data_IF_851823693583
#
_entry.id   IF_851823693583
#
_cell.length_a   1.000
_cell.length_b   1.000
_cell.length_c   1.000
_cell.angle_alpha   90.00
_cell.angle_beta   90.00
_cell.angle_gamma   90.00
#
_symmetry.space_group_name_H-M   'P 1'
#
loop_
_entity.id
_entity.type
_entity.pdbx_description
1 polymer ?
#
# COMPACT_ATOMS: atom_id res chain seq x y z
N UNK A 1 2.33 26.77 -13.89
CA UNK A 1 2.86 26.97 -12.08
C UNK A 1 3.97 27.67 -12.23
N UNK A 2 4.85 27.70 -12.90
CA UNK A 2 6.26 28.62 -12.96
C UNK A 2 5.27 30.27 -13.10
N UNK A 3 4.06 30.66 -14.52
CA UNK A 3 3.54 31.42 -14.75
C UNK A 3 2.88 32.35 -13.45
N UNK A 4 2.98 31.86 -12.28
CA UNK A 4 1.59 31.92 -11.35
C UNK A 4 2.78 32.89 -10.27
N UNK A 5 3.81 32.51 -10.40
CA UNK A 5 4.89 32.81 -9.21
C UNK A 5 6.23 34.00 -9.81
N UNK A 6 6.25 33.87 -11.16
CA UNK A 6 6.67 35.32 -11.71
C UNK A 6 5.98 36.52 -11.96
N UNK A 7 4.84 36.33 -12.00
CA UNK A 7 4.00 37.25 -12.10
C UNK A 7 3.92 38.65 -11.45
N UNK A 8 3.71 38.20 -9.78
CA UNK A 8 3.47 39.75 -9.03
C UNK A 8 4.36 40.80 -8.93
N UNK A 9 5.99 40.58 -9.48
CA UNK A 9 6.81 42.16 -9.68
C UNK A 9 6.41 42.63 -10.83
N UNK A 10 5.89 41.74 -12.22
CA UNK A 10 6.01 42.36 -13.75
C UNK A 10 4.75 43.18 -14.05
N UNK A 11 3.40 43.08 -13.26
CA UNK A 11 2.10 43.34 -12.90
C UNK A 11 1.95 44.72 -12.62
N UNK A 12 3.09 45.26 -11.70
CA UNK A 12 2.38 46.50 -11.01
C UNK A 12 2.60 47.55 -12.08
N UNK A 13 3.24 47.42 -13.51
CA UNK A 13 3.37 48.03 -14.61
C UNK A 13 2.96 47.65 -15.72
N UNK A 14 1.70 47.39 -15.79
CA UNK A 14 0.79 46.84 -17.01
C UNK A 14 -0.45 45.69 -16.49
N UNK A 15 -1.70 46.57 -16.11
CA UNK A 15 -2.78 46.05 -16.04
C UNK A 15 -3.25 45.11 -17.00
N UNK A 16 -3.06 45.33 -18.34
CA UNK A 16 -3.85 45.12 -19.22
C UNK A 16 -3.30 43.64 -18.83
N UNK A 17 -2.27 42.99 -19.20
CA UNK A 17 -1.59 41.70 -18.90
C UNK A 17 -2.37 41.27 -17.99
N UNK A 18 -2.19 41.33 -16.96
CA UNK A 18 -3.42 41.00 -15.71
C UNK A 18 -4.73 40.66 -15.90
N UNK A 19 -5.51 41.48 -16.62
CA UNK A 19 -6.83 40.90 -16.75
C UNK A 19 -6.88 40.29 -18.21
N UNK A 20 -5.68 39.82 -18.95
CA UNK A 20 -6.13 38.62 -20.06
C UNK A 20 -5.52 37.48 -19.57
N UNK A 21 -4.49 37.54 -18.39
CA UNK A 21 -4.06 36.19 -17.77
C UNK A 21 -5.01 35.78 -16.92
N UNK A 22 -5.14 35.93 -15.51
CA UNK A 22 -6.25 35.54 -14.74
C UNK A 22 -6.90 35.19 -15.07
N UNK A 23 -8.00 35.51 -16.00
CA UNK A 23 -9.17 34.18 -16.22
C UNK A 23 -9.10 33.30 -16.80
N UNK A 24 -7.82 33.13 -17.80
CA UNK A 24 -7.36 31.62 -17.81
C UNK A 24 -6.53 31.02 -17.03
N UNK A 25 -6.17 31.30 -15.74
CA UNK A 25 -5.71 30.65 -14.29
C UNK A 25 -6.79 30.01 -13.81
N UNK A 26 -7.68 31.26 -13.51
CA UNK A 26 -8.91 30.81 -13.00
C UNK A 26 -10.06 29.22 -13.60
N UNK A 27 -10.06 29.83 -15.18
CA UNK A 27 -10.59 28.97 -15.53
C UNK A 27 -10.05 27.34 -16.00
N UNK A 28 -8.51 27.65 -15.67
CA UNK A 28 -8.14 26.13 -15.12
C UNK A 28 -8.72 25.67 -14.21
N UNK A 29 -8.15 26.48 -13.13
CA UNK A 29 -8.33 25.74 -11.31
C UNK A 29 -9.95 25.41 -11.18
N UNK A 30 -10.96 26.24 -11.93
CA UNK A 30 -12.42 25.91 -11.85
C UNK A 30 -12.59 24.50 -12.50
N UNK A 31 -12.24 24.44 -14.20
CA UNK A 31 -12.37 23.49 -14.60
C UNK A 31 -11.65 22.15 -14.41
N UNK A 32 -10.42 22.06 -13.39
CA UNK A 32 -9.72 21.24 -12.68
C UNK A 32 -10.44 20.58 -11.72
N UNK A 33 -10.93 21.42 -10.56
CA UNK A 33 -11.43 21.18 -9.34
C UNK A 33 -13.28 20.54 -9.84
N UNK A 34 -13.30 21.20 -11.22
CA UNK A 34 -14.69 20.57 -11.61
C UNK A 34 -14.60 19.38 -12.41
N UNK A 35 -13.29 19.09 -12.39
CA UNK A 35 -12.67 17.50 -13.04
C UNK A 35 -13.00 16.60 -11.99
N UNK A 36 -12.25 17.38 -10.94
CA UNK A 36 -11.77 16.03 -9.63
C UNK A 36 -13.27 15.94 -8.84
N UNK A 37 -14.54 16.97 -8.62
CA UNK A 37 -15.39 16.36 -8.43
C UNK A 37 -16.00 15.47 -9.51
N UNK A 38 -16.15 15.43 -10.87
CA UNK A 38 -16.71 14.25 -11.41
C UNK A 38 -15.92 13.37 -11.21
N UNK A 39 -14.48 12.66 -10.95
CA UNK A 39 -13.70 12.25 -10.98
C UNK A 39 -14.32 11.52 -9.71
N UNK A 40 -14.63 12.24 -8.23
CA UNK A 40 -14.99 11.91 -7.15
C UNK A 40 -16.04 10.63 -6.88
N UNK A 41 -17.52 11.72 -7.79
CA UNK A 41 -18.48 11.33 -8.22
C UNK A 41 -18.89 9.76 -8.62
N UNK A 42 -17.88 9.88 -9.84
CA UNK A 42 -17.66 8.62 -10.31
C UNK A 42 -16.97 7.24 -9.78
N UNK A 43 -16.33 7.69 -8.87
CA UNK A 43 -15.55 6.67 -7.62
C UNK A 43 -16.82 6.24 -6.69
N UNK A 44 -17.45 7.22 -5.98
CA UNK A 44 -18.71 7.09 -5.00
C UNK A 44 -19.85 6.00 -5.84
N UNK A 45 -20.07 6.63 -7.30
CA UNK A 45 -21.31 5.78 -8.07
C UNK A 45 -20.48 4.29 -7.88
N UNK A 46 -19.76 4.28 -8.86
CA UNK A 46 -18.69 2.87 -8.89
C UNK A 46 -18.15 2.08 -7.32
N UNK A 47 -18.51 2.58 -6.58
CA UNK A 47 -17.97 1.75 -5.16
C UNK A 47 -19.52 1.64 -4.78
N UNK A 48 -20.45 2.44 -4.85
CA UNK A 48 -22.23 2.32 -4.52
C UNK A 48 -22.61 0.85 -5.48
N UNK A 49 -22.55 1.29 -7.01
CA UNK A 49 -22.63 -0.19 -7.50
C UNK A 49 -21.74 -1.70 -6.86
N UNK A 50 -20.91 -1.36 -7.39
CA UNK A 50 -20.04 -2.63 -6.69
C UNK A 50 -20.39 -3.38 -5.07
N UNK A 51 -20.67 -2.44 -4.45
CA UNK A 51 -21.41 -2.93 -3.41
C UNK A 51 -22.71 -3.43 -3.24
N UNK A 52 -23.34 -2.86 -3.98
CA UNK A 52 -24.80 -3.23 -4.08
C UNK A 52 -24.88 -4.77 -5.13
N UNK A 53 -24.11 -4.91 -5.91
CA UNK A 53 -23.63 -6.08 -6.90
C UNK A 53 -23.14 -7.32 -5.31
N UNK A 54 -22.33 -6.95 -4.94
CA UNK A 54 -21.78 -7.82 -3.75
C UNK A 54 -22.98 -8.18 -2.74
N UNK A 55 -23.91 -6.87 -2.26
CA UNK A 55 -24.86 -7.36 -1.37
C UNK A 55 -25.99 -8.37 -2.38
N UNK A 56 -26.38 -7.80 -3.63
CA UNK A 56 -27.07 -9.08 -4.55
C UNK A 56 -26.72 -10.46 -4.15
N UNK A 57 -25.67 -10.70 -4.26
CA UNK A 57 -24.65 -12.21 -4.42
C UNK A 57 -24.75 -12.87 -2.67
N UNK A 58 -25.42 -12.16 -1.84
CA UNK A 58 -25.59 -12.52 -0.43
C UNK A 58 -24.74 -12.04 0.62
N UNK A 59 -23.14 -11.46 -0.14
CA UNK A 59 -22.15 -10.97 0.42
C UNK A 59 -22.14 -9.84 1.61
N UNK A 60 -22.30 -10.22 2.59
CA UNK A 60 -22.53 -9.33 4.13
C UNK A 60 -21.12 -8.59 3.85
N UNK A 61 -21.07 -7.52 3.01
CA UNK A 61 -20.03 -6.66 2.70
C UNK A 61 -19.40 -5.34 4.27
N UNK A 62 -20.79 -5.28 5.12
CA UNK A 62 -21.07 -4.31 5.96
C UNK A 62 -19.96 -4.97 7.50
N UNK A 63 -19.62 -6.49 7.68
CA UNK A 63 -19.22 -6.95 8.55
C UNK A 63 -17.65 -7.20 8.33
N UNK A 64 -17.28 -6.71 7.20
CA UNK A 64 -15.66 -6.96 6.60
C UNK A 64 -14.72 -5.79 7.57
N UNK A 65 -13.95 -6.21 8.51
CA UNK A 65 -12.68 -5.21 8.54
C UNK A 65 -12.12 -4.08 8.25
N UNK A 66 -12.85 -2.96 8.65
CA UNK A 66 -12.22 -1.75 8.09
C UNK A 66 -13.39 -1.25 6.92
N UNK A 67 -14.37 -1.49 6.74
CA UNK A 67 -15.32 -1.37 5.26
C UNK A 67 -15.86 -0.14 5.97
N UNK A 68 -16.31 0.05 7.17
CA UNK A 68 -17.14 1.04 7.55
C UNK A 68 -15.74 2.66 7.76
N UNK A 69 -14.71 2.63 7.66
CA UNK A 69 -13.77 2.85 7.24
C UNK A 69 -13.13 3.60 6.12
N UNK A 70 -13.46 2.53 4.98
CA UNK A 70 -13.15 2.62 3.59
C UNK A 70 -14.26 3.39 3.08
N UNK A 71 -16.16 3.20 3.49
CA UNK A 71 -17.34 3.74 3.13
C UNK A 71 -16.88 5.12 3.63
N UNK A 72 -16.68 5.44 4.80
CA UNK A 72 -16.28 7.20 5.21
C UNK A 72 -15.12 8.03 4.35
N UNK A 73 -13.97 7.13 4.63
CA UNK A 73 -13.26 8.11 3.69
C UNK A 73 -12.91 7.93 2.06
N UNK A 74 -14.48 7.09 1.41
CA UNK A 74 -14.71 7.33 0.04
C UNK A 74 -15.60 8.97 0.10
N UNK A 75 -16.57 8.97 0.97
CA UNK A 75 -17.66 10.29 1.09
C UNK A 75 -16.64 11.25 1.36
N UNK A 76 -16.24 11.20 2.92
CA UNK A 76 -15.33 11.98 3.03
C UNK A 76 -14.33 13.21 1.50
N UNK A 77 -14.06 12.14 0.91
CA UNK A 77 -13.27 12.38 -0.50
C UNK A 77 -13.90 13.12 -1.15
N UNK A 78 -15.36 12.79 -1.04
CA UNK A 78 -16.15 13.38 -2.16
C UNK A 78 -16.09 15.11 -1.60
N UNK A 79 -16.32 14.97 -0.63
CA UNK A 79 -16.73 16.67 0.31
C UNK A 79 -15.95 17.00 -0.24
N UNK A 80 -14.25 16.21 0.36
CA UNK A 80 -12.93 17.41 -0.12
C UNK A 80 -12.73 18.41 -1.14
N UNK A 81 -13.09 17.21 -2.41
CA UNK A 81 -13.17 17.82 -3.53
C UNK A 81 -14.45 18.64 -4.24
N UNK A 82 -15.90 18.56 -3.52
CA UNK A 82 -16.25 19.56 -3.35
C UNK A 82 -16.25 21.00 -2.59
N UNK A 83 -15.67 20.66 -1.76
CA UNK A 83 -14.91 22.65 -0.94
C UNK A 83 -13.98 22.70 -1.52
N UNK A 84 -13.35 22.33 -2.55
CA UNK A 84 -12.60 22.95 -3.18
C UNK A 84 -13.09 23.95 -4.83
N UNK A 85 -14.09 22.83 -5.11
CA UNK A 85 -14.84 23.67 -5.97
C UNK A 85 -15.52 24.63 -5.89
N UNK A 86 -16.30 24.75 -4.40
CA UNK A 86 -16.90 25.81 -4.40
C UNK A 86 -16.10 27.05 -3.76
N UNK A 87 -15.25 26.74 -3.37
CA UNK A 87 -13.85 27.87 -2.87
C UNK A 87 -13.32 27.87 -4.16
N UNK A 88 -12.99 27.43 -5.20
CA UNK A 88 -12.49 27.83 -6.36
C UNK A 88 -13.53 28.53 -7.60
N UNK A 89 -15.00 28.13 -7.07
CA UNK A 89 -16.08 29.41 -7.48
C UNK A 89 -16.02 30.17 -6.90
N UNK A 90 -16.01 30.57 -5.66
CA UNK A 90 -15.99 31.09 -5.23
C UNK A 90 -15.45 32.40 -5.40
N UNK A 91 -14.06 32.08 -5.55
CA UNK A 91 -12.65 32.62 -6.14
C UNK A 91 -12.84 32.81 -7.05
N UNK A 92 -13.34 32.47 -8.25
CA UNK A 92 -13.78 33.27 -9.67
C UNK A 92 -14.97 34.18 -9.54
N UNK A 93 -16.11 34.13 -8.71
CA UNK A 93 -16.96 34.84 -8.62
C UNK A 93 -16.83 36.46 -7.91
N UNK A 94 -16.07 36.24 -6.81
CA UNK A 94 -15.10 37.48 -6.47
C UNK A 94 -13.99 38.09 -7.57
N UNK A 95 -13.23 37.35 -8.34
CA UNK A 95 -12.70 37.69 -9.16
C UNK A 95 -13.83 38.31 -10.28
N UNK A 96 -14.58 38.18 -10.83
CA UNK A 96 -15.76 38.19 -11.87
C UNK A 96 -15.89 39.65 -11.23
N UNK A 97 -16.47 39.46 -9.93
CA UNK A 97 -17.46 41.00 -9.48
C UNK A 97 -16.18 42.15 -9.45
N UNK A 98 -15.05 41.57 -9.34
CA UNK A 98 -14.20 42.97 -8.66
C UNK A 98 -13.83 43.07 -9.74
N UNK A 99 -13.31 42.55 -11.34
CA UNK A 99 -13.12 42.91 -12.76
C UNK A 99 -14.00 43.72 -12.57
N UNK A 100 -15.55 43.71 -12.60
CA UNK A 100 -16.89 44.80 -12.88
C UNK A 100 -16.55 46.03 -11.97
N UNK A 101 -15.85 45.33 -10.58
CA UNK A 101 -16.18 46.89 -9.67
C UNK A 101 -14.39 47.99 -9.51
N UNK A 102 -13.60 47.60 -10.79
CA UNK A 102 -12.30 47.95 -10.99
C UNK A 102 -12.51 49.67 -10.78
N UNK A 103 -13.78 50.19 -11.08
CA UNK A 103 -14.09 51.49 -11.61
C UNK A 103 -14.17 52.18 -9.78
N UNK A 104 -13.95 51.47 -8.74
CA UNK A 104 -14.26 52.14 -7.48
C UNK A 104 -13.33 51.90 -6.60
N UNK A 105 -12.54 50.48 -6.30
CA UNK A 105 -11.47 50.25 -5.62
C UNK A 105 -10.11 50.17 -5.94
N UNK A 106 -9.41 50.47 -4.76
CA UNK A 106 -8.11 50.13 -4.74
C UNK A 106 -7.78 48.87 -5.73
N UNK A 107 -7.11 48.84 -6.72
CA UNK A 107 -6.08 47.84 -7.30
C UNK A 107 -5.61 46.71 -6.76
N UNK A 108 -4.64 47.29 -5.50
CA UNK A 108 -3.92 46.89 -4.63
C UNK A 108 -4.59 45.45 -3.85
N UNK A 109 -5.74 46.00 -2.89
CA UNK A 109 -7.05 45.21 -2.09
C UNK A 109 -7.27 44.29 -3.35
N UNK A 110 -7.36 44.25 -4.22
CA UNK A 110 -8.40 43.50 -5.19
C UNK A 110 -7.29 41.89 -5.50
N UNK A 111 -5.71 42.99 -5.86
CA UNK A 111 -4.93 42.11 -6.59
C UNK A 111 -4.59 40.77 -4.84
N UNK A 112 -4.30 41.69 -3.95
CA UNK A 112 -4.59 40.60 -2.80
C UNK A 112 -5.92 39.22 -2.29
N UNK A 113 -6.86 39.96 -2.63
CA UNK A 113 -7.90 39.01 -2.35
C UNK A 113 -7.98 38.03 -3.72
N UNK A 114 -7.74 38.68 -5.07
CA UNK A 114 -7.53 37.24 -5.94
C UNK A 114 -6.44 36.06 -5.70
N UNK A 115 -5.35 37.07 -5.61
CA UNK A 115 -3.51 35.97 -5.04
C UNK A 115 -3.84 35.02 -4.09
N UNK A 116 -4.46 34.97 -3.02
CA UNK A 116 -5.19 34.76 -2.19
C UNK A 116 -5.90 33.70 -1.86
N UNK A 117 -6.77 34.10 -3.10
CA UNK A 117 -7.74 32.68 -3.61
C UNK A 117 -7.27 31.85 -4.59
N UNK A 118 -6.71 32.48 -5.07
CA UNK A 118 -5.53 31.31 -6.21
C UNK A 118 -4.53 30.46 -5.20
N UNK A 119 -3.82 30.87 -4.17
CA UNK A 119 -2.87 30.31 -3.14
C UNK A 119 -4.17 29.35 -2.33
N UNK A 120 -4.86 29.77 -1.53
CA UNK A 120 -5.83 28.90 -1.10
C UNK A 120 -6.18 27.58 -1.53
N UNK A 121 -7.15 27.46 -3.37
CA UNK A 121 -7.30 26.62 -4.13
C UNK A 121 -5.56 25.54 -4.39
N UNK A 122 -5.08 26.09 -4.84
CA UNK A 122 -3.93 25.71 -5.45
C UNK A 122 -3.20 24.91 -4.42
N UNK A 123 -3.18 25.21 -2.93
CA UNK A 123 -2.54 24.42 -1.56
C UNK A 123 -3.59 23.33 -1.14
N UNK A 124 -4.91 23.46 -1.39
CA UNK A 124 -5.88 22.52 -1.42
C UNK A 124 -6.10 21.83 -2.18
N UNK A 125 -5.61 21.48 -3.74
CA UNK A 125 -5.30 20.75 -4.70
C UNK A 125 -4.11 19.66 -3.75
N UNK A 126 -3.21 20.55 -3.65
CA UNK A 126 -2.15 19.65 -3.28
C UNK A 126 -2.44 18.37 -1.74
N UNK A 127 -3.72 18.99 -0.97
CA UNK A 127 -4.23 18.19 -0.09
C UNK A 127 -4.94 16.74 -0.58
N UNK A 128 -5.17 16.49 -1.97
CA UNK A 128 -5.77 15.84 -2.51
C UNK A 128 -5.21 14.74 -2.88
N UNK A 129 -5.52 12.99 -2.41
CA UNK A 129 -4.98 12.27 -3.37
C UNK A 129 -6.21 12.37 -4.38
N UNK A 130 -5.65 11.99 -5.65
CA UNK A 130 -6.56 12.00 -7.11
C UNK A 130 -7.28 10.50 -7.07
N UNK A 131 -8.50 10.65 -7.29
CA UNK A 131 -9.35 9.67 -7.18
C UNK A 131 -9.32 9.15 -8.66
N UNK A 132 -8.56 7.52 -8.32
CA UNK A 132 -8.48 6.42 -9.65
C UNK A 132 -10.01 6.14 -9.84
N UNK A 133 -10.34 6.02 -11.01
CA UNK A 133 -11.54 5.48 -12.10
C UNK A 133 -11.79 4.11 -11.94
N UNK A 134 -10.52 3.55 -12.12
CA UNK A 134 -10.83 1.95 -12.03
C UNK A 134 -10.88 1.45 -11.29
N UNK A 135 -12.45 0.58 -11.20
CA UNK A 135 -12.54 -0.21 -10.08
C UNK A 135 -11.94 -1.88 -10.56
N UNK A 136 -10.92 -2.26 -10.40
CA UNK A 136 -9.97 -3.41 -10.33
C UNK A 136 -10.17 -3.66 -8.92
N UNK A 137 -9.85 -4.70 -8.45
CA UNK A 137 -9.57 -5.70 -7.23
C UNK A 137 -8.64 -4.75 -6.15
N UNK A 138 -8.45 -3.54 -5.38
CA UNK A 138 -7.17 -2.98 -5.12
C UNK A 138 -7.16 -1.92 -5.48
N UNK A 139 -8.19 -1.43 -6.17
CA UNK A 139 -8.31 -0.04 -6.40
C UNK A 139 -8.31 0.72 -4.95
N UNK A 140 -9.22 0.62 -4.46
CA UNK A 140 -9.85 1.06 -3.20
C UNK A 140 -8.40 1.35 -2.32
N UNK A 141 -7.77 0.36 -2.53
CA UNK A 141 -6.56 0.60 -1.63
C UNK A 141 -5.75 1.73 -0.86
N UNK A 142 -6.11 2.72 -2.19
CA UNK A 142 -5.83 4.11 -1.55
C UNK A 142 -6.42 4.94 -0.11
N UNK A 143 -7.75 4.47 -0.42
CA UNK A 143 -8.55 5.02 0.94
C UNK A 143 -8.52 4.04 1.68
N UNK A 144 -7.97 3.01 1.99
CA UNK A 144 -8.10 2.12 3.15
C UNK A 144 -6.87 2.21 3.45
N UNK A 145 -6.44 1.92 4.78
CA UNK A 145 -5.35 2.06 5.90
C UNK A 145 -5.66 0.61 6.55
N UNK A 146 -5.09 -0.55 6.14
CA UNK A 146 -5.31 -1.99 6.76
C UNK A 146 -5.23 -1.32 8.20
N UNK A 147 -5.71 -2.00 9.08
CA UNK A 147 -5.93 -1.72 10.64
C UNK A 147 -4.99 -2.93 11.29
N UNK A 148 -4.99 -3.70 10.45
CA UNK A 148 -4.12 -5.40 11.71
C UNK A 148 -3.25 -5.77 10.45
N UNK A 149 -2.18 -5.79 11.25
CA UNK A 149 -1.18 -6.83 10.93
C UNK A 149 -1.51 -7.81 11.06
N UNK A 150 -1.50 -9.16 10.52
CA UNK A 150 -1.55 -10.67 10.69
C UNK A 150 -0.21 -10.97 11.75
N UNK A 151 -0.61 -10.99 12.96
CA UNK A 151 0.43 -11.32 13.70
C UNK A 151 1.53 -12.61 13.08
N UNK A 152 0.52 -13.73 12.90
CA UNK A 152 0.99 -15.16 12.48
C UNK A 152 0.66 -15.34 11.11
N UNK A 153 1.24 -16.01 10.32
CA UNK A 153 0.82 -15.73 8.59
C UNK A 153 0.86 -17.57 8.74
N UNK A 154 -0.44 -17.92 7.94
CA UNK A 154 -0.29 -19.70 8.08
C UNK A 154 -0.05 -20.00 6.21
N UNK A 155 -0.13 -18.96 5.86
CA UNK A 155 0.39 -19.16 4.22
C UNK A 155 0.78 -17.62 3.79
N UNK A 156 2.65 -18.12 3.86
CA UNK A 156 3.51 -16.82 3.97
C UNK A 156 3.28 -15.29 3.29
N UNK A 157 3.00 -15.60 1.69
CA UNK A 157 2.86 -14.72 0.79
C UNK A 157 1.06 -14.44 0.42
N UNK A 158 0.17 -15.50 0.56
CA UNK A 158 -0.97 -15.31 0.36
C UNK A 158 -1.56 -14.13 2.27
N UNK A 159 -1.22 -14.29 2.77
CA UNK A 159 -1.44 -13.54 4.09
C UNK A 159 -1.18 -12.35 4.11
N UNK A 160 0.29 -12.28 3.76
CA UNK A 160 1.16 -10.98 3.31
C UNK A 160 -0.11 -10.11 2.55
N UNK A 161 -0.30 -10.94 1.36
CA UNK A 161 -1.12 -9.79 0.41
C UNK A 161 -2.73 -9.41 0.38
N UNK A 162 -2.97 -10.41 1.37
CA UNK A 162 -4.32 -10.40 2.21
C UNK A 162 -4.60 -8.96 2.98
N UNK A 163 -3.25 -8.74 3.75
CA UNK A 163 -3.21 -8.04 4.73
C UNK A 163 -3.17 -6.56 4.31
N UNK A 164 -2.55 -6.71 2.94
CA UNK A 164 -2.59 -5.60 1.84
C UNK A 164 -4.18 -4.87 1.14
N UNK A 165 -4.76 -5.91 1.09
CA UNK A 165 -5.95 -5.60 0.41
C UNK A 165 -6.86 -4.75 0.77
N UNK A 166 -7.49 -3.79 0.07
CA UNK A 166 -8.91 -3.47 0.77
C UNK A 166 -10.23 -4.62 0.96
N UNK A 167 -11.33 -4.19 1.66
CA UNK A 167 -12.35 -5.23 1.83
C UNK A 167 -12.66 -5.68 0.77
N UNK A 168 -13.37 -4.89 -0.34
CA UNK A 168 -13.71 -5.18 -1.69
C UNK A 168 -13.06 -6.56 -2.69
N UNK A 169 -11.43 -5.98 -2.62
CA UNK A 169 -10.40 -6.83 -3.39
C UNK A 169 -10.46 -8.27 -2.65
N UNK A 170 -10.28 -8.37 -1.15
CA UNK A 170 -10.44 -9.75 -0.20
C UNK A 170 -11.86 -10.32 -0.76
N UNK A 171 -12.85 -9.95 -0.47
CA UNK A 171 -14.06 -10.75 -1.48
C UNK A 171 -13.49 -11.11 -2.32
N UNK A 172 -13.07 -10.33 -3.67
CA UNK A 172 -12.81 -11.06 -4.41
C UNK A 172 -11.49 -12.26 -4.92
N UNK A 173 -10.59 -12.04 -3.49
CA UNK A 173 -9.90 -12.78 -3.61
C UNK A 173 -10.35 -13.96 -2.92
N UNK A 174 -11.13 -14.08 -2.23
CA UNK A 174 -12.23 -15.49 -1.88
C UNK A 174 -12.93 -15.70 -3.02
N UNK A 175 -13.52 -15.21 -3.89
CA UNK A 175 -14.16 -15.71 -4.92
C UNK A 175 -12.73 -16.25 -5.71
N UNK A 176 -11.31 -16.00 -6.66
CA UNK A 176 -10.34 -15.91 -6.90
C UNK A 176 -9.95 -17.80 -6.23
N UNK A 177 -9.81 -17.93 -5.06
CA UNK A 177 -9.14 -18.45 -3.96
C UNK A 177 -10.22 -20.03 -4.58
N UNK A 178 -11.79 -19.58 -4.37
CA UNK A 178 -12.59 -20.44 -4.89
C UNK A 178 -12.68 -20.78 -5.97
N UNK A 179 -12.43 -19.92 -7.26
CA UNK A 179 -11.99 -20.87 -8.46
C UNK A 179 -10.73 -21.62 -9.21
N UNK A 180 -9.53 -20.81 -8.01
CA UNK A 180 -8.24 -21.82 -8.26
C UNK A 180 -8.42 -23.14 -7.66
N UNK A 181 -9.48 -23.50 -6.34
CA UNK A 181 -9.78 -24.20 -6.07
C UNK A 181 -10.53 -25.74 -6.79
N UNK A 182 -11.00 -25.30 -8.09
CA UNK A 182 -11.98 -25.91 -8.79
C UNK A 182 -11.21 -26.51 -10.33
N UNK A 183 -10.07 -25.70 -10.63
CA UNK A 183 -8.97 -25.81 -11.45
C UNK A 183 -7.59 -26.52 -11.57
N UNK A 184 -7.77 -27.16 -9.87
CA UNK A 184 -6.71 -27.53 -9.70
C UNK A 184 -6.35 -29.01 -9.84
N UNK A 185 -5.42 -29.39 -10.42
CA UNK A 185 -5.06 -30.84 -10.93
C UNK A 185 -5.50 -32.08 -9.87
N UNK A 186 -5.79 -32.65 -10.11
CA UNK A 186 -6.32 -33.99 -8.93
C UNK A 186 -4.83 -34.84 -8.93
N UNK A 187 -3.96 -34.48 -9.54
CA UNK A 187 -2.68 -35.39 -9.63
C UNK A 187 -1.75 -33.96 -8.74
N UNK A 188 -2.08 -33.31 -8.24
CA UNK A 188 -1.24 -32.40 -7.64
C UNK A 188 -1.37 -32.54 -6.20
N UNK A 189 -0.27 -32.50 -5.31
CA UNK A 189 -0.10 -32.51 -4.24
C UNK A 189 -0.93 -33.40 -3.44
N UNK A 190 -0.93 -34.64 -3.89
CA UNK A 190 -1.74 -35.79 -3.68
C UNK A 190 -2.08 -36.37 -2.17
N UNK A 191 -0.66 -36.35 -1.52
CA UNK A 191 -0.46 -36.96 -0.13
C UNK A 191 -0.34 -35.90 0.34
N UNK A 192 -1.38 -34.56 0.30
CA UNK A 192 -2.18 -33.64 1.07
C UNK A 192 -3.45 -33.68 1.07
N UNK A 193 -3.94 -33.22 2.26
CA UNK A 193 -5.45 -32.92 2.31
C UNK A 193 -6.07 -32.36 1.58
N UNK A 194 -7.31 -32.01 1.20
CA UNK A 194 -8.02 -31.22 0.03
C UNK A 194 -7.47 -29.91 0.49
N UNK A 195 -7.39 -29.49 1.33
CA UNK A 195 -7.63 -27.78 2.27
C UNK A 195 -6.09 -27.30 2.52
N UNK A 196 -5.23 -28.29 2.24
CA UNK A 196 -3.61 -27.46 1.71
C UNK A 196 -3.26 -28.02 0.81
N UNK A 197 -3.82 -29.09 -0.50
CA UNK A 197 -3.64 -29.10 -1.52
C UNK A 197 -4.13 -27.56 -2.26
N UNK A 198 -5.22 -27.01 -1.91
CA UNK A 198 -5.89 -25.52 -2.40
C UNK A 198 -5.03 -24.15 -1.86
N UNK A 199 -4.21 -24.65 -0.56
CA UNK A 199 -3.66 -23.55 0.21
C UNK A 199 -2.07 -23.59 -0.83
N UNK A 200 -1.69 -25.16 -0.88
CA UNK A 200 -0.51 -24.98 -2.03
C UNK A 200 -0.69 -24.97 -3.02
N UNK A 201 -1.27 -24.86 -4.40
CA UNK A 201 -1.76 -24.56 -4.88
C UNK A 201 -2.24 -22.70 -5.44
N UNK A 202 -2.84 -22.23 -4.27
CA UNK A 202 -2.66 -20.42 -4.27
C UNK A 202 -1.44 -19.83 -4.19
N UNK A 203 -0.33 -20.72 -3.12
CA UNK A 203 1.14 -19.83 -2.65
C UNK A 203 1.94 -20.19 -4.25
N UNK A 204 1.44 -21.03 -5.01
CA UNK A 204 2.36 -21.39 -5.59
C UNK A 204 2.23 -20.47 -7.03
N UNK A 205 0.52 -20.39 -7.40
CA UNK A 205 0.72 -19.29 -8.36
C UNK A 205 0.78 -18.26 -7.32
N UNK A 206 0.73 -17.58 -6.48
CA UNK A 206 1.30 -16.35 -5.55
C UNK A 206 2.69 -16.07 -6.33
N UNK A 207 3.59 -17.30 -5.70
CA UNK A 207 4.88 -16.79 -5.92
C UNK A 207 5.40 -16.83 -7.04
N UNK A 208 5.03 -17.80 -7.93
CA UNK A 208 5.10 -17.74 -9.36
C UNK A 208 4.96 -16.05 -10.46
N UNK A 209 3.47 -15.97 -10.15
CA UNK A 209 3.43 -14.45 -10.53
C UNK A 209 4.27 -13.32 -10.17
N UNK A 210 4.69 -13.66 -8.84
CA UNK A 210 6.07 -12.44 -8.26
C UNK A 210 6.85 -12.94 -8.45
N UNK A 211 7.70 -14.17 -8.92
CA UNK A 211 8.73 -14.39 -9.84
C UNK A 211 8.93 -14.07 -11.45
N UNK A 212 7.69 -13.74 -12.00
CA UNK A 212 7.38 -13.45 -13.26
C UNK A 212 8.10 -12.07 -13.39
N UNK A 213 7.15 -11.14 -12.05
CA UNK A 213 7.75 -9.37 -12.61
C UNK A 213 9.37 -9.15 -11.74
N UNK A 214 9.76 -10.02 -10.77
CA UNK A 214 11.43 -10.00 -10.38
C UNK A 214 12.49 -10.22 -11.20
N UNK A 215 12.00 -11.61 -11.97
CA UNK A 215 12.99 -11.74 -13.38
C UNK A 215 12.33 -12.20 -15.14
N UNK A 216 11.66 -11.23 -15.05
CA UNK A 216 10.92 -10.79 -16.75
C UNK A 216 11.07 -11.82 -17.31
N UNK A 217 12.03 -12.71 -18.22
CA UNK A 217 12.35 -13.65 -19.14
C UNK A 217 12.25 -14.85 -18.55
N UNK A 218 12.96 -15.02 -17.52
CA UNK A 218 13.09 -16.02 -17.65
C UNK A 218 11.99 -16.99 -16.41
N UNK A 219 11.54 -16.31 -15.57
CA UNK A 219 10.27 -16.02 -14.44
C UNK A 219 8.91 -16.25 -15.40
N UNK A 220 8.49 -15.56 -16.76
CA UNK A 220 7.55 -16.14 -17.48
C UNK A 220 7.47 -17.28 -18.27
N UNK A 221 8.84 -17.89 -18.56
CA UNK A 221 8.65 -19.72 -18.88
C UNK A 221 8.88 -20.34 -17.72
N UNK A 222 9.42 -20.22 -16.70
CA UNK A 222 9.18 -20.69 -15.37
C UNK A 222 7.50 -20.89 -15.26
N UNK A 223 7.03 -19.50 -15.15
CA UNK A 223 5.44 -19.79 -15.18
C UNK A 223 5.04 -20.87 -15.44
N UNK A 224 5.18 -20.70 -17.19
CA UNK A 224 4.41 -21.41 -17.97
C UNK A 224 4.33 -23.08 -18.45
N UNK A 225 5.90 -23.21 -17.28
CA UNK A 225 6.43 -24.89 -17.34
C UNK A 225 5.41 -25.28 -16.08
N UNK A 226 5.26 -24.41 -14.90
CA UNK A 226 5.21 -25.02 -13.71
C UNK A 226 3.75 -24.94 -13.12
N UNK A 227 3.33 -23.83 -13.93
CA UNK A 227 1.56 -23.46 -13.64
C UNK A 227 0.88 -25.02 -14.49
N UNK A 228 1.40 -25.40 -15.38
CA UNK A 228 0.65 -26.38 -16.23
C UNK A 228 0.89 -27.88 -15.16
N UNK A 229 1.85 -28.05 -13.95
CA UNK A 229 1.40 -29.01 -13.05
C UNK A 229 0.65 -28.71 -12.03
N UNK A 230 0.42 -27.56 -11.67
CA UNK A 230 -0.34 -27.26 -10.51
C UNK A 230 -2.15 -27.14 -11.09
N UNK A 231 -2.28 -26.45 -12.62
CA UNK A 231 -3.25 -26.41 -13.13
C UNK A 231 -3.85 -26.88 -14.15
N UNK A 232 -5.07 -27.07 -14.30
CA UNK A 232 -5.73 -27.77 -15.85
C UNK A 232 -5.36 -27.02 -16.71
N UNK A 233 -4.99 -27.65 -17.72
CA UNK A 233 -5.07 -26.49 -19.21
C UNK A 233 -5.90 -25.51 -19.49
N UNK A 234 -7.20 -25.52 -19.64
CA UNK A 234 -8.21 -24.64 -19.61
C UNK A 234 -8.64 -23.80 -18.64
N UNK A 235 -7.74 -24.30 -17.31
CA UNK A 235 -8.04 -23.42 -16.10
C UNK A 235 -6.75 -22.16 -16.09
N UNK A 236 -5.87 -21.98 -17.19
CA UNK A 236 -4.84 -21.33 -17.29
C UNK A 236 -5.61 -20.23 -18.25
N UNK A 237 -6.41 -20.42 -18.99
CA UNK A 237 -7.32 -19.27 -19.70
C UNK A 237 -8.07 -18.53 -18.64
N UNK A 238 -8.51 -19.15 -18.12
CA UNK A 238 -9.44 -18.85 -16.51
C UNK A 238 -8.87 -17.69 -15.74
N UNK A 239 -7.58 -18.19 -15.44
CA UNK A 239 -6.68 -17.72 -14.53
C UNK A 239 -6.19 -15.92 -15.54
N UNK A 240 -6.14 -16.62 -16.35
CA UNK A 240 -5.53 -14.70 -17.74
C UNK A 240 -6.53 -14.09 -17.72
N UNK A 241 -7.85 -14.67 -17.65
CA UNK A 241 -9.53 -13.50 -17.76
C UNK A 241 -9.49 -13.07 -16.63
N UNK A 242 -9.39 -14.38 -15.46
CA UNK A 242 -10.44 -13.90 -14.22
C UNK A 242 -12.17 -13.78 -14.05
N UNK A 243 -12.41 -14.67 -14.80
CA UNK A 243 -13.81 -14.62 -14.99
C UNK A 243 -14.19 -15.12 -13.46
N UNK A 244 -15.39 -14.66 -13.62
CA UNK A 244 -16.00 -14.69 -12.19
C UNK A 244 -15.41 -14.36 -10.90
N UNK A 245 -14.18 -13.76 -11.05
CA UNK A 245 -13.46 -13.38 -9.57
C UNK A 245 -13.12 -11.75 -9.74
N UNK A 246 -13.14 -11.62 -11.24
CA UNK A 246 -12.57 -10.07 -11.88
C UNK A 246 -10.86 -9.95 -11.35
N UNK A 247 -10.83 -10.92 -10.69
CA UNK A 247 -8.79 -11.05 -10.39
C UNK A 247 -8.32 -11.85 -11.94
N UNK A 248 -7.40 -11.18 -12.58
CA UNK A 248 -6.97 -11.79 -13.79
C UNK A 248 -5.37 -12.01 -13.25
N UNK A 249 -4.37 -12.75 -14.39
CA UNK A 249 -2.96 -12.46 -13.88
C UNK A 249 -2.33 -11.05 -14.17
N UNK A 250 -2.87 -10.00 -15.06
CA UNK A 250 -2.75 -8.81 -14.54
C UNK A 250 -3.31 -8.04 -13.38
N UNK A 251 -4.13 -7.95 -12.64
CA UNK A 251 -4.81 -8.19 -11.64
C UNK A 251 -3.72 -8.13 -10.48
N UNK A 252 -3.52 -9.47 -10.54
CA UNK A 252 -2.65 -10.27 -9.54
C UNK A 252 -1.17 -9.77 -9.33
N UNK A 253 -1.07 -9.50 -10.63
CA UNK A 253 0.28 -8.64 -10.61
C UNK A 253 0.72 -7.64 -10.05
N UNK A 254 -0.24 -6.70 -10.32
CA UNK A 254 -0.92 -4.97 -9.83
C UNK A 254 -0.97 -5.90 -7.88
N UNK A 255 -1.82 -6.73 -7.43
CA UNK A 255 -1.70 -6.81 -6.21
C UNK A 255 -0.64 -7.05 -5.22
N UNK A 256 0.00 -8.12 -6.24
CA UNK A 256 1.67 -8.28 -5.67
C UNK A 256 2.31 -7.24 -5.42
N UNK A 257 2.39 -6.31 -6.71
CA UNK A 257 3.38 -5.36 -6.83
C UNK A 257 3.17 -3.84 -5.70
N UNK A 258 1.73 -4.10 -5.25
CA UNK A 258 1.43 -3.11 -4.30
C UNK A 258 1.39 -3.96 -2.85
N UNK A 259 2.27 -5.06 -2.68
CA UNK A 259 2.09 -5.75 -1.64
C UNK A 259 3.34 -5.54 -1.00
N UNK A 260 4.27 -5.87 -2.49
CA UNK A 260 5.75 -5.75 -2.03
C UNK A 260 6.15 -4.16 -1.67
N UNK A 261 5.69 -3.06 -2.12
CA UNK A 261 5.74 -1.78 -1.84
C UNK A 261 5.14 -1.45 -0.58
N UNK A 262 4.14 -2.46 0.01
CA UNK A 262 3.19 -2.17 1.55
C UNK A 262 3.55 -2.75 2.71
N UNK A 263 4.50 -3.88 1.92
CA UNK A 263 4.76 -5.22 2.73
C UNK A 263 6.19 -5.35 2.58
N UNK A 264 7.32 -4.77 2.32
CA UNK A 264 8.38 -5.44 1.34
C UNK A 264 9.36 -6.61 1.86
N UNK A 265 9.35 -6.50 3.48
CA UNK A 265 9.78 -7.66 4.15
C UNK A 265 9.56 -8.87 3.74
N UNK A 266 8.28 -8.92 4.18
CA UNK A 266 8.03 -10.68 3.24
C UNK A 266 8.40 -11.46 1.74
N UNK A 267 8.67 -10.06 0.83
CA UNK A 267 9.12 -10.59 -0.46
C UNK A 267 10.50 -10.70 -0.46
N UNK A 268 11.21 -9.49 0.52
CA UNK A 268 12.85 -10.02 0.62
C UNK A 268 13.40 -11.39 1.40
N UNK A 269 12.52 -11.59 1.85
CA UNK A 269 12.06 -13.01 2.28
C UNK A 269 12.20 -13.93 1.95
N UNK A 270 11.74 -13.81 1.02
CA UNK A 270 11.54 -14.95 -0.42
C UNK A 270 12.49 -14.79 -1.22
N UNK A 271 13.07 -13.32 -1.53
CA UNK A 271 14.60 -13.81 -2.16
C UNK A 271 15.37 -14.26 -1.74
N UNK A 272 15.43 -13.70 -0.67
CA UNK A 272 16.94 -14.95 0.35
C UNK A 272 16.35 -16.36 0.40
N UNK A 273 15.44 -16.47 0.59
CA UNK A 273 14.98 -18.04 0.63
C UNK A 273 15.52 -18.40 -0.89
N UNK A 274 14.71 -17.90 -2.37
CA UNK A 274 14.91 -18.29 -3.27
C UNK A 274 16.94 -18.15 -3.70
N UNK A 275 17.49 -17.52 -3.26
CA UNK A 275 18.91 -17.16 -3.23
C UNK A 275 19.40 -18.28 -2.11
N UNK A 276 19.46 -18.61 -1.14
CA UNK A 276 19.91 -19.40 -0.81
C UNK A 276 19.64 -20.75 -1.13
N UNK A 277 18.55 -21.45 -1.02
CA UNK A 277 18.09 -22.68 -2.29
C UNK A 277 19.19 -22.79 -3.27
N UNK A 278 19.42 -21.71 -4.03
CA UNK A 278 19.76 -21.85 -5.52
C UNK A 278 21.54 -22.34 -5.28
N UNK A 279 22.26 -20.93 -4.18
CA UNK A 279 23.64 -21.25 -4.36
C UNK A 279 23.83 -21.54 -3.16
N UNK A 280 23.25 -22.09 -1.89
CA UNK A 280 24.09 -23.43 -0.54
C UNK A 280 23.27 -23.59 0.16
N UNK A 281 21.83 -24.78 -0.81
CA UNK A 281 21.34 -25.74 -0.59
C UNK A 281 21.73 -26.90 0.47
N UNK A 282 23.08 -26.98 -0.18
CA UNK A 282 23.89 -28.47 0.98
C UNK A 282 24.12 -27.45 2.58
N UNK A 283 24.30 -26.68 2.46
CA UNK A 283 24.39 -25.82 4.25
C UNK A 283 22.58 -25.59 4.52
N UNK A 284 21.27 -25.72 3.92
CA UNK A 284 20.37 -24.91 4.23
C UNK A 284 19.76 -26.83 4.51
N UNK A 285 19.79 -27.35 3.69
CA UNK A 285 19.23 -28.79 4.44
C UNK A 285 19.85 -29.74 5.16
N UNK A 286 20.91 -29.08 5.70
CA UNK A 286 21.64 -30.12 7.04
C UNK A 286 21.95 -28.59 8.11
N UNK A 287 21.41 -27.77 7.98
CA UNK A 287 20.52 -26.89 9.21
C UNK A 287 19.51 -27.24 9.94
N UNK A 288 19.75 -27.19 11.32
CA UNK A 288 18.59 -27.72 12.36
C UNK A 288 17.76 -26.26 12.01
N UNK A 289 18.14 -25.12 12.06
CA UNK A 289 16.49 -24.12 11.81
C UNK A 289 17.32 -22.95 11.06
N UNK A 290 16.20 -22.53 10.00
CA UNK A 290 16.84 -21.59 9.17
C UNK A 290 15.61 -20.73 10.04
N UNK A 291 15.98 -18.98 9.88
CA UNK A 291 15.55 -18.12 10.66
C UNK A 291 15.80 -16.70 9.58
N UNK A 292 15.11 -15.76 8.76
CA UNK A 292 14.82 -14.83 8.60
C UNK A 292 14.62 -13.69 8.80
N UNK A 293 14.78 -12.62 8.85
CA UNK A 293 14.23 -11.33 9.48
C UNK A 293 14.25 -10.22 8.04
N UNK A 294 13.19 -9.27 8.39
CA UNK A 294 13.08 -7.97 7.89
C UNK A 294 13.02 -7.14 8.70
N UNK A 295 13.45 -6.02 9.10
CA UNK A 295 13.57 -4.59 9.35
C UNK A 295 13.95 -3.43 8.35
N UNK A 296 13.27 -2.58 7.82
CA UNK A 296 13.16 -1.17 7.31
C UNK A 296 14.48 -0.44 8.30
N UNK A 297 15.42 0.13 7.14
CA UNK A 297 16.43 0.38 8.48
C UNK A 297 15.99 1.98 8.29
N UNK A 298 15.47 2.63 8.04
CA UNK A 298 14.94 3.91 8.16
C UNK A 298 13.26 4.26 8.28
N UNK A 299 12.93 4.79 8.97
CA UNK A 299 10.71 5.59 9.21
C UNK A 299 11.67 7.08 8.67
N UNK A 300 11.15 7.43 7.80
CA UNK A 300 11.07 9.18 7.96
C UNK A 300 9.79 9.47 8.80
N UNK A 301 8.70 9.19 9.20
CA UNK A 301 7.92 9.69 10.57
C UNK A 301 8.14 8.64 11.63
N UNK A 302 8.44 8.95 12.47
CA UNK A 302 8.67 7.80 14.07
C UNK A 302 7.52 7.70 14.74
N UNK A 303 6.18 8.84 14.04
CA UNK A 303 4.54 8.13 15.13
C UNK A 303 4.38 7.29 13.73
N UNK A 304 4.77 6.37 12.77
CA UNK A 304 4.17 5.53 11.72
C UNK A 304 4.95 4.09 12.47
N UNK A 305 3.87 2.90 12.23
CA UNK A 305 4.51 1.86 12.89
C UNK A 305 5.59 1.17 11.40
N UNK A 306 6.57 0.64 11.80
CA UNK A 306 6.84 -0.07 10.94
C UNK A 306 6.55 -1.74 11.18
N UNK A 307 7.12 -2.66 9.68
CA UNK A 307 6.68 -3.82 10.12
C UNK A 307 7.57 -4.58 10.26
N UNK A 308 8.28 -4.99 11.22
CA UNK A 308 9.16 -6.39 11.38
C UNK A 308 8.64 -7.71 10.98
N UNK A 309 9.39 -8.19 9.75
CA UNK A 309 8.77 -9.75 9.07
C UNK A 309 10.09 -10.75 9.70
N UNK A 310 9.68 -11.53 10.12
CA UNK A 310 10.04 -12.56 10.94
C UNK A 310 9.40 -13.82 10.05
N UNK A 311 10.56 -14.71 9.34
CA UNK A 311 10.08 -16.45 9.03
C UNK A 311 11.17 -17.42 9.98
N UNK A 312 10.52 -18.60 10.45
CA UNK A 312 10.92 -19.40 11.24
C UNK A 312 11.08 -20.97 10.29
N UNK A 313 11.76 -21.22 10.13
CA UNK A 313 11.83 -22.72 9.62
C UNK A 313 12.67 -24.03 10.24
N UNK A 314 11.66 -24.70 11.11
CA UNK A 314 12.17 -26.23 11.03
C UNK A 314 12.36 -27.13 10.16
N UNK A 315 13.65 -27.23 9.83
CA UNK A 315 14.27 -28.19 8.64
C UNK A 315 14.76 -29.64 9.53
N UNK A 316 14.79 -29.57 10.63
CA UNK A 316 14.85 -31.11 11.36
C UNK A 316 13.74 -30.85 12.74
N UNK A 317 13.17 -32.03 12.75
CA UNK A 317 12.31 -31.75 13.85
C UNK A 317 12.74 -31.37 15.25
N UNK A 318 12.35 -30.47 16.12
CA UNK A 318 12.74 -29.60 17.11
C UNK A 318 12.52 -30.74 18.00
N UNK A 319 13.07 -30.52 19.22
CA UNK A 319 13.28 -31.65 20.53
C UNK A 319 12.52 -31.20 21.31
N UNK A 320 12.08 -29.83 21.51
CA UNK A 320 10.84 -29.05 22.42
C UNK A 320 10.58 -27.74 21.59
N UNK A 321 9.51 -27.50 22.53
CA UNK A 321 8.98 -26.31 22.36
C UNK A 321 9.81 -24.88 22.15
N UNK A 322 9.68 -24.21 21.05
CA UNK A 322 10.68 -23.15 20.89
C UNK A 322 9.58 -21.60 21.30
N UNK A 323 10.44 -20.74 22.00
CA UNK A 323 9.91 -19.23 22.24
C UNK A 323 11.00 -18.39 21.54
N UNK A 324 9.90 -17.35 20.60
CA UNK A 324 10.73 -16.59 20.23
C UNK A 324 10.39 -15.55 20.89
N UNK A 325 11.45 -14.73 21.28
CA UNK A 325 11.42 -13.19 21.76
C UNK A 325 11.95 -12.28 20.98
N UNK A 326 11.07 -10.72 21.23
CA UNK A 326 11.38 -9.40 20.59
C UNK A 326 12.04 -8.39 22.13
N UNK A 327 12.67 -8.11 21.77
CA UNK A 327 13.32 -7.07 22.69
C UNK A 327 13.68 -5.96 21.95
N UNK A 328 12.64 -4.67 22.60
CA UNK A 328 12.97 -3.61 21.49
C UNK A 328 13.44 -2.64 22.86
N UNK A 329 15.11 -2.62 22.57
CA UNK A 329 15.67 -1.32 23.40
C UNK A 329 16.36 -0.27 22.68
N UNK A 330 16.41 0.86 23.36
CA UNK A 330 16.94 2.14 22.94
C UNK A 330 18.04 2.46 23.39
N UNK A 331 19.18 3.03 22.85
CA UNK A 331 20.44 3.44 24.10
C UNK A 331 20.89 2.66 25.16
N UNK A 332 20.66 1.14 25.14
CA UNK A 332 21.13 0.06 26.22
C UNK A 332 19.69 0.06 27.38
N UNK A 333 18.61 0.88 27.56
CA UNK A 333 17.24 0.53 28.32
C UNK A 333 16.28 -0.23 26.87
N UNK A 334 15.74 -1.43 27.93
CA UNK A 334 14.90 -1.80 27.72
C UNK A 334 13.43 -1.34 27.39
N UNK A 335 12.79 -1.17 26.37
CA UNK A 335 11.55 -0.52 26.76
C UNK A 335 10.69 -1.30 26.62
N UNK A 336 10.20 -2.25 25.76
CA UNK A 336 9.39 -3.61 25.76
C UNK A 336 10.16 -5.06 24.99
N UNK A 337 9.12 -5.91 25.95
CA UNK A 337 9.42 -7.31 25.66
C UNK A 337 8.57 -8.26 25.48
N UNK A 338 8.04 -8.38 24.31
CA UNK A 338 6.96 -9.72 23.61
C UNK A 338 7.85 -10.95 23.69
N UNK A 339 7.56 -11.95 24.02
CA UNK A 339 7.72 -13.50 24.23
C UNK A 339 6.14 -13.87 23.35
N UNK A 340 6.09 -14.96 22.42
CA UNK A 340 5.59 -15.90 21.76
C UNK A 340 5.96 -17.09 21.93
N UNK A 341 4.69 -18.41 21.97
CA UNK A 341 4.94 -19.20 22.01
C UNK A 341 5.17 -19.84 20.66
N UNK A 342 6.21 -20.61 20.20
CA UNK A 342 5.94 -21.62 18.62
C UNK A 342 6.41 -23.09 19.12
N UNK A 343 4.66 -23.18 18.44
CA UNK A 343 4.72 -25.03 18.60
C UNK A 343 5.78 -25.51 17.67
N UNK A 344 6.28 -26.57 18.43
CA UNK A 344 7.32 -27.63 17.69
C UNK A 344 7.01 -27.88 16.31
N UNK A 345 6.52 -27.25 15.04
CA UNK A 345 6.56 -28.18 13.47
C UNK A 345 7.51 -28.84 13.23
N UNK A 346 7.11 -29.95 11.94
CA UNK A 346 8.13 -30.54 11.93
C UNK A 346 8.19 -30.20 10.00
N UNK A 347 9.27 -29.49 9.58
CA UNK A 347 9.61 -29.82 8.01
C UNK A 347 9.51 -30.98 7.71
N UNK A 348 9.04 -31.76 6.33
CA UNK A 348 8.69 -32.43 5.96
C UNK A 348 10.23 -32.52 5.87
N UNK A 349 11.04 -33.89 5.76
CA UNK A 349 12.45 -33.40 4.57
C UNK A 349 11.95 -33.89 3.13
N UNK A 350 12.39 -32.58 2.37
CA UNK A 350 12.61 -32.95 0.78
C UNK A 350 13.53 -33.89 0.58
N UNK A 351 12.87 -35.07 -0.19
CA UNK A 351 13.83 -36.12 -0.82
C UNK A 351 14.24 -35.49 -2.12
N UNK A 352 15.39 -34.93 -2.25
CA UNK A 352 15.92 -34.25 -3.70
C UNK A 352 16.13 -35.85 -3.74
N UNK A 353 16.35 -36.25 -4.54
CA UNK A 353 16.84 -37.22 -5.50
C UNK A 353 17.89 -36.73 -6.02
N UNK A 354 18.76 -36.70 -5.66
CA UNK A 354 20.41 -35.96 -6.26
C UNK A 354 20.91 -36.31 -7.18
N UNK A 355 20.76 -35.58 -8.67
CA UNK A 355 21.31 -35.95 -9.65
C UNK A 355 20.42 -34.87 -10.61
N UNK A 356 20.58 -33.43 -10.42
CA UNK A 356 20.03 -32.59 -11.15
C UNK A 356 21.65 -32.01 -12.11
N UNK A 357 21.58 -32.13 -13.66
CA UNK A 357 22.76 -32.45 -14.53
C UNK A 357 22.85 -31.02 -15.04
N UNK A 358 21.42 -30.37 -14.88
CA UNK A 358 21.58 -28.95 -15.98
C UNK A 358 21.00 -27.99 -14.44
N UNK A 359 21.16 -26.92 -15.01
CA UNK A 359 21.06 -25.48 -14.23
C UNK A 359 19.33 -25.00 -14.38
N UNK A 360 18.66 -25.69 -15.18
CA UNK A 360 17.42 -25.19 -15.24
C UNK A 360 16.13 -26.10 -14.73
N UNK A 361 16.87 -27.32 -14.59
CA UNK A 361 15.96 -28.65 -13.52
C UNK A 361 16.38 -28.10 -12.39
N UNK A 362 17.51 -27.80 -11.65
CA UNK A 362 17.86 -26.97 -10.22
C UNK A 362 17.01 -25.97 -10.25
N UNK A 363 16.41 -24.98 -11.24
CA UNK A 363 15.57 -23.94 -10.89
C UNK A 363 13.88 -24.18 -10.82
N UNK A 364 13.55 -25.65 -11.66
CA UNK A 364 12.35 -25.71 -11.47
C UNK A 364 12.21 -26.33 -9.85
N UNK A 365 13.54 -27.03 -9.34
CA UNK A 365 12.96 -28.01 -8.24
C UNK A 365 13.02 -26.69 -6.76
N UNK A 366 14.24 -25.85 -7.04
CA UNK A 366 14.00 -25.18 -5.85
C UNK A 366 12.87 -24.28 -5.40
N UNK A 367 11.72 -24.00 -6.68
CA UNK A 367 10.74 -23.37 -6.82
C UNK A 367 9.63 -24.65 -6.00
N UNK A 368 9.58 -25.47 -6.50
CA UNK A 368 8.63 -26.76 -5.50
C UNK A 368 9.29 -26.50 -3.87
N UNK A 369 10.64 -26.69 -3.62
CA UNK A 369 11.01 -27.00 -2.17
C UNK A 369 11.31 -25.15 -1.62
N UNK A 370 11.24 -24.29 -2.36
CA UNK A 370 11.13 -22.95 -1.50
C UNK A 370 9.20 -23.10 -1.27
N UNK A 371 8.22 -23.60 -2.25
CA UNK A 371 6.69 -23.45 -1.59
C UNK A 371 6.63 -24.68 -0.11
N UNK A 372 7.49 -25.68 -0.08
CA UNK A 372 7.84 -26.65 0.87
C UNK A 372 8.05 -25.63 2.31
N UNK A 373 9.11 -24.98 1.86
CA UNK A 373 10.00 -24.71 3.03
C UNK A 373 8.57 -23.42 3.60
N UNK A 374 8.15 -22.47 2.43
CA UNK A 374 7.59 -21.40 2.92
C UNK A 374 6.06 -21.64 3.62
N UNK A 375 5.52 -22.98 3.30
CA UNK A 375 3.83 -23.88 3.73
C UNK A 375 4.57 -24.73 5.29
N UNK A 376 5.54 -24.99 5.24
CA UNK A 376 6.58 -25.59 6.09
C UNK A 376 6.83 -25.05 7.53
N UNK A 377 6.96 -23.41 7.50
CA UNK A 377 7.76 -22.21 7.93
C UNK A 377 6.57 -21.63 8.43
N UNK A 378 6.53 -21.11 10.16
CA UNK A 378 5.87 -19.94 10.49
C UNK A 378 6.47 -18.71 10.09
N UNK A 379 5.56 -17.91 9.56
CA UNK A 379 5.95 -16.38 9.28
C UNK A 379 5.00 -15.28 10.28
N UNK A 380 5.44 -14.67 11.10
CA UNK A 380 5.46 -13.45 12.47
C UNK A 380 5.38 -12.39 11.31
N UNK A 381 4.36 -11.19 11.40
CA UNK A 381 4.71 -9.97 11.38
C UNK A 381 4.39 -8.99 13.28
N UNK A 382 5.26 -8.08 13.38
CA UNK A 382 5.41 -7.04 13.94
C UNK A 382 5.19 -6.26 13.66
N UNK A 383 3.98 -5.34 14.48
CA UNK A 383 4.15 -3.86 13.89
C UNK A 383 4.94 -2.95 15.30
N UNK A 384 5.76 -2.24 15.29
CA UNK A 384 6.96 -1.52 16.11
C UNK A 384 6.68 -0.12 15.34
N UNK A 385 6.40 0.35 16.92
CA UNK A 385 5.97 2.38 16.95
C UNK A 385 7.36 2.67 17.69
N UNK A 386 8.13 3.69 17.03
CA UNK A 386 8.87 4.31 17.64
C UNK A 386 8.62 5.58 18.64
N UNK A 387 8.86 5.05 19.79
CA UNK A 387 8.52 6.04 20.34
C UNK A 387 9.16 7.95 20.78
N UNK A 388 10.13 7.39 19.88
CA UNK A 388 11.43 8.67 20.53
C UNK A 388 12.16 8.34 18.78
N UNK A 389 12.92 9.71 18.47
CA UNK A 389 13.82 9.89 17.17
C UNK A 389 14.81 9.25 17.91
N UNK A 390 15.70 8.55 17.14
CA UNK A 390 16.88 8.39 16.76
C UNK A 390 17.16 6.87 16.54
N UNK A 391 18.52 6.22 17.00
CA UNK A 391 18.70 5.07 16.45
C UNK A 391 17.74 3.93 17.78
N UNK A 392 17.00 2.82 17.21
CA UNK A 392 16.70 2.01 18.03
C UNK A 392 17.03 0.51 17.53
N UNK A 393 17.46 -0.51 18.43
CA UNK A 393 17.67 -1.53 18.33
C UNK A 393 16.19 -2.52 18.70
N UNK A 394 16.24 -3.78 17.83
CA UNK A 394 15.21 -4.77 17.97
C UNK A 394 16.37 -6.05 18.48
N UNK A 395 16.40 -6.33 19.62
CA UNK A 395 17.17 -8.00 19.47
C UNK A 395 15.63 -8.96 19.31
N UNK A 396 15.68 -9.91 17.96
CA UNK A 396 15.16 -10.69 18.28
C UNK A 396 15.89 -12.25 18.57
N UNK A 397 15.39 -13.43 20.00
CA UNK A 397 16.04 -14.77 19.92
C UNK A 397 14.75 -15.67 19.98
N UNK A 398 15.36 -16.65 19.54
CA UNK A 398 14.50 -18.44 19.37
C UNK A 398 14.84 -19.19 20.66
N UNK A 399 14.61 -19.34 22.01
CA UNK A 399 15.39 -19.99 22.84
C UNK A 399 14.68 -21.73 23.22
N UNK A 400 15.20 -22.34 23.29
CA UNK A 400 14.43 -23.91 23.11
C UNK A 400 15.24 -24.59 24.66
N UNK A 401 14.27 -24.51 25.44
CA UNK A 401 14.33 -25.31 26.87
C UNK A 401 15.27 -24.20 27.63
N UNK A 402 15.36 -23.03 27.38
CA UNK A 402 15.84 -21.80 28.23
C UNK A 402 17.46 -21.73 27.83
N UNK A 403 17.67 -22.33 26.58
CA UNK A 403 18.77 -21.90 26.07
C UNK A 403 18.44 -20.92 24.57
N UNK A 404 19.58 -20.20 24.67
CA UNK A 404 19.32 -19.23 22.72
C UNK A 404 20.11 -20.11 21.89
N UNK A 405 18.59 -20.60 21.18
CA UNK A 405 19.54 -21.64 19.82
C UNK A 405 19.87 -20.63 18.43
N UNK A 406 18.51 -19.07 18.62
CA UNK A 406 19.21 -18.18 17.53
C UNK A 406 19.26 -17.29 17.66
N UNK A 407 20.07 -15.86 17.66
CA UNK A 407 19.45 -14.76 18.09
C UNK A 407 19.92 -13.56 17.14
N UNK A 408 19.67 -12.01 16.81
CA UNK A 408 20.22 -11.27 15.87
C UNK A 408 19.98 -9.95 16.76
N UNK A 409 20.23 -8.84 16.46
CA UNK A 409 20.15 -7.68 16.87
C UNK A 409 19.63 -6.74 15.74
N UNK A 410 18.47 -6.06 14.87
CA UNK A 410 18.15 -5.08 14.14
C UNK A 410 18.31 -3.84 14.56
N UNK A 411 18.71 -2.70 13.69
CA UNK A 411 19.34 -1.37 13.98
C UNK A 411 18.07 -0.62 12.96
N UNK A 412 17.48 0.35 13.54
CA UNK A 412 16.89 1.15 12.79
C UNK A 412 17.01 2.60 13.51
N UNK A 413 16.66 3.45 12.08
CA UNK A 413 16.67 4.94 12.47
C UNK A 413 15.12 5.71 12.68
N UNK A 414 14.65 6.57 13.22
CA UNK A 414 13.63 6.82 13.60
C UNK A 414 13.95 8.59 13.12
N UNK A 415 13.19 8.80 12.35
CA UNK A 415 13.76 10.22 11.54
C UNK A 415 12.30 11.58 11.75
N UNK A 416 12.54 12.47 12.01
CA UNK A 416 11.21 13.73 11.59
C UNK A 416 11.46 13.26 9.93
N UNK A 417 9.70 13.31 9.65
CA UNK A 417 9.55 13.65 7.94
C UNK A 417 9.28 14.86 7.85
N UNK A 418 10.26 15.91 7.87
CA UNK A 418 10.23 17.54 7.00
C UNK A 418 9.68 17.51 5.60
N UNK A 419 10.09 16.56 4.94
CA UNK A 419 9.04 16.27 3.59
C UNK A 419 7.58 16.73 3.96
N UNK A 420 7.28 15.57 4.25
CA UNK A 420 6.03 15.23 4.58
C UNK A 420 5.15 16.42 5.62
N UNK A 421 5.85 17.09 6.53
CA UNK A 421 5.55 17.91 7.66
C UNK A 421 5.50 19.51 6.65
N UNK A 422 6.17 19.71 5.66
CA UNK A 422 6.53 21.09 5.34
C UNK A 422 5.51 20.59 3.94
N UNK A 423 5.52 19.71 3.14
CA UNK A 423 4.30 19.49 2.40
C UNK A 423 2.94 19.53 2.82
N UNK A 424 2.31 19.00 4.18
CA UNK A 424 1.09 19.22 4.67
C UNK A 424 1.50 20.38 5.15
N UNK A 425 1.84 20.85 6.06
CA UNK A 425 1.69 22.15 6.49
C UNK A 425 2.12 23.66 5.58
N UNK A 426 2.61 23.33 4.53
CA UNK A 426 2.82 24.73 3.29
C UNK A 426 1.40 24.42 2.74
N UNK A 427 0.86 23.12 2.57
CA UNK A 427 -0.42 22.94 2.10
C UNK A 427 -1.90 23.89 2.85
N UNK A 428 -1.30 23.50 4.34
CA UNK A 428 -2.39 23.48 5.36
C UNK A 428 -2.45 25.38 5.67
N UNK A 429 -1.32 25.94 5.32
CA UNK A 429 -0.69 27.34 5.75
C UNK A 429 -0.83 28.26 4.44
N UNK A 430 -0.95 27.20 2.92
CA UNK A 430 -1.24 28.07 2.17
C UNK A 430 -2.92 27.97 1.86
N UNK A 431 -3.48 27.08 2.27
CA UNK A 431 -4.98 27.10 2.20
C UNK A 431 -5.72 27.92 3.66
N UNK A 432 -5.21 27.84 4.99
CA UNK A 432 -5.46 28.84 5.74
C UNK A 432 -5.11 30.52 5.57
N UNK A 433 -4.08 30.57 5.20
CA UNK A 433 -3.02 31.96 4.61
C UNK A 433 -4.06 32.80 3.51
N UNK A 434 -4.77 31.56 2.36
CA UNK A 434 -5.10 32.19 1.41
C UNK A 434 -6.70 32.49 1.70
N UNK A 435 -7.22 31.71 2.17
CA UNK A 435 -8.44 32.21 3.33
C UNK A 435 -8.75 33.10 4.19
N UNK A 436 -7.47 33.13 4.61
CA UNK A 436 -7.84 34.59 5.86
C UNK A 436 -7.49 35.77 5.47
N UNK A 437 -6.39 35.70 4.15
CA UNK A 437 -6.08 37.08 3.42
C UNK A 437 -7.52 36.89 2.60
N UNK A 438 -8.19 36.34 1.82
CA UNK A 438 -9.12 36.68 0.97
C UNK A 438 -10.39 37.22 1.57
N UNK A 439 -10.67 37.00 2.85
CA UNK A 439 -12.03 37.50 4.18
C UNK A 439 -11.21 38.63 4.89
N UNK A 440 -10.01 38.56 5.02
CA UNK A 440 -9.37 40.05 5.16
C UNK A 440 -9.24 41.41 4.22
N UNK A 441 -8.94 41.14 3.21
CA UNK A 441 -9.23 41.59 1.82
C UNK A 441 -10.86 42.27 1.53
N UNK A 442 -11.81 41.31 1.63
CA UNK A 442 -12.80 41.90 1.44
C UNK A 442 -13.42 42.45 2.61
N UNK A 443 -13.54 42.26 3.89
CA UNK A 443 -13.58 43.43 5.02
C UNK A 443 -12.68 44.60 5.37
N UNK A 444 -11.15 44.46 4.64
CA UNK A 444 -10.73 46.08 4.73
C UNK A 444 -11.81 46.48 3.82
N UNK A 445 -11.74 46.00 2.70
CA UNK A 445 -12.28 46.43 1.15
C UNK A 445 -13.65 47.04 1.63
N UNK A 446 -14.57 46.75 2.21
CA UNK A 446 -16.04 46.76 2.92
C UNK A 446 -15.62 48.05 3.79
N UNK A 447 -14.85 48.19 4.82
CA UNK A 447 -14.42 49.30 5.73
C UNK A 447 -13.94 50.18 5.12
N UNK A 448 -13.19 50.19 3.81
CA UNK A 448 -12.97 51.41 2.82
C UNK A 448 -14.37 52.23 1.98
N UNK A 449 -14.89 50.58 1.52
CA UNK A 449 -16.21 51.57 1.16
C UNK A 449 -17.04 52.80 1.83
N UNK A 450 -17.22 52.31 3.05
CA UNK A 450 -17.96 52.99 4.21
C UNK A 450 -17.39 53.72 4.28
N UNK A 451 -16.26 54.00 4.18
CA UNK A 451 -15.46 55.52 4.70
C UNK A 451 -15.14 56.28 3.65
N UNK A 452 -15.66 55.94 2.29
CA UNK A 452 -15.32 56.87 1.17
C UNK A 452 -13.74 57.22 0.88
N UNK A 453 -12.98 56.13 1.36
CA UNK A 453 -11.53 55.98 1.45
C UNK A 453 -11.13 55.22 -0.12
#
# INVERSE_FOLDING_TARGET
>A
MFLAFTTPFALVENNTAFLRTAPLGYFALLGGSFILVIMSVRVYRSFSEEIHVLRTKGLQVESLAGFRQLRKNVIVSIFKTSIIFINAFIAFLLFVFLVDSVIKTSVIIMMFVVFSSLMSCASMIFLITIPHINFQPGSLSKYYKSPKVPLLLDNFITDTLRSTMDPAAQLRFDEWTSMVSALIKKSYAKEFSQKERVERAIETVLLLTYLKQVIPERGQQIFNTKIRHVIKPDGLYELKKGNGSRISLDVLDELIARAQKDRPGAFTIVDRLMTTLLERFEEFQYSDLWVETHLPERVGNYKKSLTLTVLISNLKKAKSERELTLLLSKEHEMVESYTLKIEPFTARKADFEHTLTSKEEKALDVIDYAIEVLHASEGFQFQIIPHTIGDHVVGLSINESNETVWGESLTFSAAHDYLSIATGSAAKLGAIGGALLSTLGLGISSILSIFGL
#
